data_IF_921682411556
#
_entry.id   IF_921682411556
#
_cell.length_a   1.000
_cell.length_b   1.000
_cell.length_c   1.000
_cell.angle_alpha   90.00
_cell.angle_beta   90.00
_cell.angle_gamma   90.00
#
_symmetry.space_group_name_H-M   'P 1'
#
loop_
_entity.id
_entity.type
_entity.pdbx_description
1 polymer ?
#
# COMPACT_ATOMS: atom_id res chain seq x y z
N UNK A 1 12.51 20.12 12.64
CA UNK A 1 13.17 20.37 10.74
C UNK A 1 12.02 18.71 10.24
N UNK A 2 11.08 19.08 9.53
CA UNK A 2 10.36 18.14 8.78
C UNK A 2 11.11 17.17 7.92
N UNK A 3 11.46 16.00 8.49
CA UNK A 3 12.13 15.20 8.01
C UNK A 3 11.83 15.32 6.32
N UNK A 4 12.79 14.96 5.26
CA UNK A 4 11.98 15.46 3.48
C UNK A 4 10.91 14.22 2.92
N UNK A 5 10.86 13.25 4.14
CA UNK A 5 10.19 12.52 3.96
C UNK A 5 8.43 12.84 4.03
N UNK A 6 8.43 13.39 5.10
CA UNK A 6 6.96 13.77 5.59
C UNK A 6 6.25 14.57 4.52
N UNK A 7 6.95 15.56 3.92
CA UNK A 7 6.01 16.31 3.01
C UNK A 7 5.75 15.31 1.79
N UNK A 8 7.15 14.44 1.44
CA UNK A 8 6.49 13.52 0.53
C UNK A 8 5.35 12.24 0.63
N UNK A 9 4.94 11.98 2.13
CA UNK A 9 4.14 11.08 2.60
C UNK A 9 2.54 11.89 2.33
N UNK A 10 2.90 12.96 3.31
CA UNK A 10 1.62 13.90 2.72
C UNK A 10 0.73 14.31 1.68
N UNK A 11 2.18 14.36 0.84
CA UNK A 11 1.53 14.58 -0.56
C UNK A 11 0.97 12.60 -1.59
N UNK A 12 1.37 11.89 -0.72
CA UNK A 12 1.01 10.44 -1.25
C UNK A 12 -0.33 10.25 -0.86
N UNK A 13 -0.41 10.36 0.47
CA UNK A 13 -1.78 10.19 1.42
C UNK A 13 -2.81 11.13 0.77
N UNK A 14 -2.53 12.26 0.47
CA UNK A 14 -3.09 13.37 -0.05
C UNK A 14 -3.92 12.53 -1.85
N UNK A 15 -2.99 11.83 -2.53
CA UNK A 15 -3.41 11.05 -3.77
C UNK A 15 -4.27 9.75 -3.40
N UNK A 16 -3.93 9.26 -2.60
CA UNK A 16 -4.27 7.98 -2.49
C UNK A 16 -5.95 8.33 -2.03
N UNK A 17 -5.96 9.73 -0.79
CA UNK A 17 -7.56 10.22 -0.34
C UNK A 17 -8.30 10.18 -1.90
N UNK A 18 -7.78 11.43 -2.97
CA UNK A 18 -8.36 11.83 -3.86
C UNK A 18 -9.20 10.32 -5.01
N UNK A 19 -8.09 9.31 -4.84
CA UNK A 19 -8.58 8.23 -5.50
C UNK A 19 -9.36 7.01 -4.77
N UNK A 20 -9.24 7.29 -3.91
CA UNK A 20 -10.49 6.77 -2.91
C UNK A 20 -11.33 7.30 -3.13
N UNK A 21 -11.78 8.61 -2.86
CA UNK A 21 -13.20 9.26 -3.51
C UNK A 21 -13.52 9.24 -4.54
N UNK A 22 -12.83 9.03 -5.87
CA UNK A 22 -13.19 9.00 -7.07
C UNK A 22 -13.59 7.73 -7.38
N UNK A 23 -13.07 6.60 -6.89
CA UNK A 23 -13.92 5.28 -6.63
C UNK A 23 -15.11 4.98 -6.03
N UNK A 24 -15.08 5.79 -4.94
CA UNK A 24 -16.39 5.61 -4.12
C UNK A 24 -16.19 4.69 -2.77
N UNK A 25 -14.83 4.82 -2.83
CA UNK A 25 -13.98 4.13 -1.63
C UNK A 25 -13.75 5.38 -0.40
N UNK A 26 -13.71 4.69 1.05
CA UNK A 26 -13.02 5.26 1.98
C UNK A 26 -12.06 5.58 2.65
N UNK A 27 -10.54 6.01 2.50
CA UNK A 27 -9.72 5.87 2.69
C UNK A 27 -9.55 5.84 4.87
N UNK A 28 -9.64 4.34 5.58
CA UNK A 28 -9.80 4.11 6.62
C UNK A 28 -8.32 4.38 7.28
N UNK A 29 -7.10 4.02 6.95
CA UNK A 29 -5.72 3.30 7.49
C UNK A 29 -4.43 3.77 6.74
N UNK A 30 -3.43 4.40 7.11
CA UNK A 30 -1.88 4.18 6.03
C UNK A 30 -1.20 3.55 7.29
N UNK A 31 -0.74 3.11 6.61
CA UNK A 31 0.75 2.59 7.16
C UNK A 31 1.94 2.78 6.15
N UNK A 32 3.31 3.07 6.94
CA UNK A 32 4.07 3.51 6.04
C UNK A 32 5.46 2.97 6.53
N UNK A 33 5.91 2.07 5.68
CA UNK A 33 7.74 1.26 6.26
C UNK A 33 8.53 2.49 5.58
N UNK A 34 9.30 2.87 7.12
CA UNK A 34 9.87 3.52 6.25
C UNK A 34 11.79 3.08 6.53
N UNK A 35 12.36 3.52 5.07
CA UNK A 35 13.69 3.14 5.05
C UNK A 35 13.69 1.52 4.81
N UNK A 36 12.67 0.66 4.51
CA UNK A 36 13.11 -1.00 4.80
C UNK A 36 13.84 -1.20 3.16
N UNK A 37 14.45 -1.61 3.24
CA UNK A 37 14.69 -2.54 1.96
C UNK A 37 14.08 -3.19 1.27
N UNK A 38 14.27 -2.97 -0.56
CA UNK A 38 13.33 -3.21 -1.28
C UNK A 38 13.17 -4.93 -1.08
N UNK A 39 14.11 -5.98 -0.71
CA UNK A 39 14.30 -7.11 -0.89
C UNK A 39 13.57 -7.88 0.50
N UNK A 40 13.39 -7.33 1.30
CA UNK A 40 12.45 -7.18 3.01
C UNK A 40 11.03 -7.61 2.89
N UNK A 41 10.64 -8.98 2.81
CA UNK A 41 9.35 -8.70 3.21
C UNK A 41 8.89 -8.72 4.36
N UNK A 42 9.32 -9.34 5.03
CA UNK A 42 8.82 -9.01 6.63
C UNK A 42 8.57 -7.21 7.14
N UNK A 43 7.99 -6.56 6.95
CA UNK A 43 7.59 -5.08 7.37
C UNK A 43 6.76 -4.99 8.75
N UNK A 44 7.29 -3.93 9.66
CA UNK A 44 6.32 -3.62 10.55
C UNK A 44 5.08 -2.73 9.68
N UNK A 45 4.86 -1.89 9.15
CA UNK A 45 3.96 -1.12 8.68
C UNK A 45 2.86 -2.18 7.70
N UNK A 46 3.51 -3.09 6.73
CA UNK A 46 2.62 -3.72 5.89
C UNK A 46 1.89 -5.37 6.94
N UNK A 47 2.88 -5.27 7.94
CA UNK A 47 2.39 -6.54 8.72
C UNK A 47 1.03 -6.07 9.19
N UNK A 48 1.11 -4.94 10.21
CA UNK A 48 -0.01 -4.20 10.51
C UNK A 48 -1.07 -3.98 9.63
N UNK A 49 -0.84 -3.71 8.67
CA UNK A 49 -1.37 -3.74 7.58
C UNK A 49 -2.57 -4.82 6.92
N UNK A 50 -1.42 -5.82 6.53
CA UNK A 50 -2.50 -7.24 6.62
C UNK A 50 -3.25 -7.56 7.40
N UNK A 51 -2.59 -7.26 8.49
CA UNK A 51 -3.96 -7.72 10.29
C UNK A 51 -5.03 -6.58 9.89
N UNK A 52 -4.81 -5.61 9.30
CA UNK A 52 -6.30 -4.66 9.25
C UNK A 52 -7.02 -5.21 8.25
N UNK A 53 -6.43 -6.17 6.81
CA UNK A 53 -7.36 -6.97 6.37
C UNK A 53 -8.33 -7.62 6.76
N UNK A 54 -8.08 -8.22 7.83
CA UNK A 54 -8.68 -9.13 7.90
C UNK A 54 -10.24 -8.89 8.90
N UNK A 55 -10.03 -7.81 9.13
CA UNK A 55 -11.71 -7.31 9.58
C UNK A 55 -12.86 -7.08 8.36
N UNK A 56 -13.69 -7.21 8.79
CA UNK A 56 -14.56 -7.48 7.69
C UNK A 56 -14.98 -6.15 6.62
N UNK A 57 -14.81 -4.54 7.68
CA UNK A 57 -14.93 -3.64 6.75
C UNK A 57 -13.89 -3.03 5.91
N UNK A 58 -12.81 -3.82 5.91
CA UNK A 58 -11.67 -3.23 5.04
C UNK A 58 -11.97 -4.14 3.04
N UNK A 59 -12.11 -3.70 2.16
CA UNK A 59 -11.99 -3.49 1.08
C UNK A 59 -10.62 -3.80 0.55
N UNK A 60 -9.88 -3.00 0.45
CA UNK A 60 -8.93 -2.97 -0.61
C UNK A 60 -7.71 -2.75 -0.31
N UNK A 61 -6.21 -2.67 -0.77
CA UNK A 61 -5.28 -1.77 -0.29
C UNK A 61 -4.92 -1.16 -1.87
N UNK A 62 -4.70 0.09 -1.09
CA UNK A 62 -4.32 1.35 -2.13
C UNK A 62 -2.81 1.43 -1.75
N UNK A 63 -2.26 1.58 -3.11
CA UNK A 63 -0.74 2.00 -3.26
C UNK A 63 -0.21 2.95 -4.11
N UNK A 64 0.49 4.21 -3.72
CA UNK A 64 0.65 4.79 -5.02
C UNK A 64 1.16 4.05 -6.35
N UNK A 65 1.85 3.26 -6.10
CA UNK A 65 2.58 2.53 -7.39
C UNK A 65 2.93 0.86 -6.90
N UNK A 66 3.07 -0.21 -7.79
CA UNK A 66 3.33 -1.21 -7.60
C UNK A 66 4.51 -1.45 -7.03
N UNK A 67 5.44 -0.65 -7.80
CA UNK A 67 7.19 -0.77 -6.67
C UNK A 67 7.08 -0.14 -5.61
N UNK A 68 6.28 0.81 -4.66
CA UNK A 68 5.97 0.40 -3.68
C UNK A 68 5.49 -0.72 -2.61
N UNK A 69 5.21 -1.76 -3.12
CA UNK A 69 5.26 -3.14 -3.08
C UNK A 69 7.03 -3.56 -2.58
N UNK A 70 7.08 -3.79 -3.93
CA UNK A 70 8.69 -3.76 -4.08
C UNK A 70 9.17 -3.17 -5.44
N UNK A 71 10.62 -2.82 -5.89
CA UNK A 71 11.09 -2.71 -7.10
C UNK A 71 11.71 -4.15 -7.69
N UNK A 72 11.32 -5.31 -6.34
CA UNK A 72 12.09 -6.55 -7.02
C UNK A 72 11.17 -7.24 -7.36
N UNK A 73 10.79 -8.02 -9.00
CA UNK A 73 9.38 -8.60 -8.68
C UNK A 73 8.87 -9.76 -7.72
N UNK A 74 9.96 -10.40 -7.84
CA UNK A 74 9.88 -11.55 -6.85
C UNK A 74 9.45 -11.53 -5.35
N UNK A 75 9.86 -10.21 -4.95
CA UNK A 75 9.49 -9.87 -3.48
C UNK A 75 7.78 -9.21 -3.48
N UNK A 76 7.46 -8.10 -4.78
CA UNK A 76 6.49 -7.81 -4.89
C UNK A 76 5.56 -9.06 -5.29
N UNK A 77 5.54 -9.85 -6.22
CA UNK A 77 4.78 -10.75 -6.03
C UNK A 77 4.11 -11.67 -4.53
N UNK A 78 5.35 -11.83 -3.82
CA UNK A 78 4.45 -12.21 -2.59
C UNK A 78 4.21 -11.92 -1.75
N UNK A 79 4.37 -10.08 -1.47
CA UNK A 79 3.58 -9.35 -0.93
C UNK A 79 2.33 -8.63 -1.54
N UNK A 80 2.13 -9.00 -2.89
CA UNK A 80 0.60 -8.80 -3.43
C UNK A 80 -0.22 -9.78 -3.25
N UNK A 81 0.92 -11.13 -3.17
CA UNK A 81 0.17 -12.66 -2.69
C UNK A 81 -0.61 -12.61 -1.30
N UNK A 82 0.59 -11.68 -0.54
CA UNK A 82 -0.41 -11.45 1.05
C UNK A 82 -1.31 -11.00 1.29
N UNK A 83 -1.35 -9.82 0.42
CA UNK A 83 -2.72 -9.00 0.11
C UNK A 83 -3.57 -9.99 0.16
N UNK A 84 -3.56 -10.29 -1.55
CA UNK A 84 -4.79 -11.28 -1.70
C UNK A 84 -5.14 -12.59 -1.56
N UNK A 85 -4.50 -13.12 -0.15
CA UNK A 85 -4.62 -13.82 0.63
C UNK A 85 -5.73 -13.43 1.52
N UNK A 86 -6.19 -12.42 2.07
CA UNK A 86 -7.12 -12.06 2.70
C UNK A 86 -8.58 -11.52 2.28
N UNK A 87 -8.42 -11.84 1.08
CA UNK A 87 -9.83 -12.01 -0.20
C UNK A 87 -10.23 -10.04 -0.42
N UNK A 88 -9.02 -9.41 0.07
CA UNK A 88 -8.87 -7.89 -0.46
C UNK A 88 -7.95 -7.59 -1.97
N UNK A 89 -8.80 -6.23 -2.33
CA UNK A 89 -8.38 -6.20 -3.71
C UNK A 89 -6.95 -5.35 -3.64
N UNK A 90 -6.07 -5.26 -4.55
CA UNK A 90 -4.69 -4.27 -4.22
C UNK A 90 -4.68 -3.48 -5.93
N UNK A 91 -5.15 -2.02 -5.35
CA UNK A 91 -5.03 -0.87 -6.35
C UNK A 91 -4.04 -0.06 -6.24
N UNK A 92 -3.39 0.72 -7.54
CA UNK A 92 -2.65 1.17 -7.41
C UNK A 92 -3.29 3.23 -7.96
N UNK A 93 -2.76 4.27 -7.36
CA UNK A 93 -2.96 4.84 -8.03
C UNK A 93 -2.48 5.08 -9.48
N UNK A 94 -0.82 5.22 -9.48
CA UNK A 94 -0.06 5.30 -10.87
C UNK A 94 0.13 3.63 -11.20
N UNK A 95 -0.67 3.65 -12.38
CA UNK A 95 -0.81 2.69 -13.12
C UNK A 95 0.27 1.69 -13.29
N UNK A 96 0.41 0.40 -12.65
CA UNK A 96 1.33 -0.69 -13.50
C UNK A 96 0.20 -1.70 -13.67
N UNK A 97 -0.85 -1.74 -14.89
CA UNK A 97 -0.92 -2.95 -14.76
C UNK A 97 -0.17 -4.43 -15.02
N UNK A 98 -0.23 -4.95 -14.48
CA UNK A 98 0.35 -6.59 -14.63
C UNK A 98 -0.57 -7.04 -15.16
N UNK A 99 -0.94 -7.09 -16.60
CA UNK A 99 -1.65 -7.52 -17.34
C UNK A 99 -0.78 -8.95 -17.75
#
# INVERSE_FOLDING_TARGET
MEQPDEIEIALQRKEIWMFCAAQGLTLGAVFVDRRVHGDVTARLGFTALVDVLCFPDSYAVVVPSLTHLSERPGVRRVLASRIRGTASQLLAVYGDEER
#
